data_IF_014691095037
#
_entry.id   IF_014691095037
#
_cell.length_a   1.000
_cell.length_b   1.000
_cell.length_c   1.000
_cell.angle_alpha   90.00
_cell.angle_beta   90.00
_cell.angle_gamma   90.00
#
_symmetry.space_group_name_H-M   'P 1'
#
loop_
_entity.id
_entity.type
_entity.pdbx_description
1 polymer ?
#
# COMPACT_ATOMS: atom_id res chain seq x y z
N UNK A 1 12.60 20.69 -33.72
CA UNK A 1 12.40 20.13 -31.53
C UNK A 1 13.82 19.91 -31.41
N UNK A 2 14.18 21.03 -30.32
CA UNK A 2 15.89 20.75 -30.23
C UNK A 2 16.08 20.01 -29.44
N UNK A 3 16.47 18.91 -29.08
CA UNK A 3 16.23 17.57 -27.77
C UNK A 3 17.67 18.41 -27.70
N UNK A 4 17.75 18.36 -26.44
CA UNK A 4 19.31 19.14 -25.49
C UNK A 4 20.17 17.91 -25.26
N UNK A 5 20.89 17.85 -24.88
CA UNK A 5 21.93 16.96 -24.91
C UNK A 5 21.49 16.50 -22.96
N UNK A 6 21.16 17.28 -22.55
CA UNK A 6 20.97 17.33 -21.10
C UNK A 6 19.55 16.11 -20.86
N UNK A 7 18.58 16.33 -21.77
CA UNK A 7 17.39 15.38 -21.68
C UNK A 7 18.13 14.22 -22.07
N UNK A 8 18.59 13.52 -22.91
CA UNK A 8 18.77 12.38 -23.17
C UNK A 8 19.90 11.91 -21.58
N UNK A 9 20.68 12.91 -21.24
CA UNK A 9 21.40 12.44 -20.18
C UNK A 9 20.56 12.35 -19.04
N UNK A 10 19.32 12.60 -18.59
CA UNK A 10 18.31 12.35 -17.60
C UNK A 10 17.42 11.00 -17.94
N UNK A 11 17.38 10.64 -19.33
CA UNK A 11 16.69 9.57 -19.80
C UNK A 11 17.55 8.52 -19.37
N UNK A 12 18.89 8.79 -19.45
CA UNK A 12 20.00 7.56 -19.12
C UNK A 12 20.22 7.38 -17.75
N UNK A 13 19.78 8.39 -16.74
CA UNK A 13 19.87 8.06 -15.91
C UNK A 13 18.81 7.70 -15.02
N UNK A 14 17.64 8.04 -15.35
CA UNK A 14 15.84 6.70 -15.61
C UNK A 14 16.26 5.84 -15.50
N UNK A 15 17.17 5.12 -17.12
CA UNK A 15 16.98 3.62 -17.36
C UNK A 15 17.94 3.04 -16.26
N UNK A 16 18.92 3.91 -16.25
CA UNK A 16 20.07 3.21 -14.92
C UNK A 16 19.30 2.71 -13.60
N UNK A 17 18.63 3.67 -13.12
CA UNK A 17 17.83 3.56 -12.17
C UNK A 17 17.26 2.40 -11.75
N UNK A 18 15.91 2.75 -12.97
CA UNK A 18 15.06 1.31 -13.08
C UNK A 18 15.51 0.35 -13.61
N UNK A 19 16.57 0.29 -14.42
CA UNK A 19 17.78 -1.28 -14.07
C UNK A 19 17.92 -1.85 -12.36
N UNK A 20 18.36 -0.74 -11.70
CA UNK A 20 19.34 -1.18 -10.61
C UNK A 20 18.08 -1.53 -9.72
N UNK A 21 16.59 -0.99 -9.61
CA UNK A 21 15.77 -1.42 -8.84
C UNK A 21 15.40 -2.66 -9.44
N UNK A 22 14.72 -3.14 -10.35
CA UNK A 22 14.75 -4.39 -11.34
C UNK A 22 15.38 -5.56 -10.65
N UNK A 23 16.95 -5.13 -10.40
CA UNK A 23 17.54 -6.41 -9.99
C UNK A 23 18.10 -6.46 -8.70
N UNK A 24 17.60 -5.58 -7.66
CA UNK A 24 17.47 -5.25 -6.23
C UNK A 24 16.68 -6.87 -5.94
N UNK A 25 17.04 -7.14 -5.27
CA UNK A 25 16.80 -8.39 -4.04
C UNK A 25 15.19 -7.83 -3.70
N UNK A 26 14.80 -6.99 -3.37
CA UNK A 26 13.27 -6.10 -3.25
C UNK A 26 12.26 -6.72 -4.66
N UNK A 27 12.82 -6.47 -5.55
CA UNK A 27 12.11 -6.27 -6.78
C UNK A 27 11.99 -8.20 -7.00
N UNK A 28 13.12 -8.72 -7.17
CA UNK A 28 13.07 -9.51 -7.41
C UNK A 28 12.22 -10.85 -6.07
N UNK A 29 12.25 -10.43 -4.71
CA UNK A 29 11.12 -10.72 -3.49
C UNK A 29 9.78 -10.67 -4.33
N UNK A 30 9.22 -9.36 -4.30
CA UNK A 30 7.98 -9.06 -4.82
C UNK A 30 7.59 -10.14 -5.93
N UNK A 31 8.40 -9.61 -6.95
CA UNK A 31 8.03 -10.75 -8.25
C UNK A 31 7.47 -12.39 -8.30
N UNK A 32 9.01 -13.02 -7.34
CA UNK A 32 8.89 -13.97 -6.13
C UNK A 32 7.46 -14.55 -5.74
N UNK A 33 6.90 -13.93 -4.41
CA UNK A 33 5.65 -13.73 -3.69
C UNK A 33 4.78 -13.09 -4.47
N UNK A 34 4.52 -12.56 -5.81
CA UNK A 34 3.81 -12.17 -6.47
C UNK A 34 2.97 -13.62 -7.35
N UNK A 35 4.17 -14.26 -7.94
CA UNK A 35 3.58 -15.43 -8.80
C UNK A 35 3.47 -16.36 -8.26
N UNK A 36 3.66 -16.40 -6.56
CA UNK A 36 3.59 -17.87 -5.70
C UNK A 36 2.32 -17.46 -5.55
N UNK A 37 1.76 -16.32 -5.03
CA UNK A 37 0.54 -15.63 -4.23
C UNK A 37 -0.69 -16.30 -5.46
N UNK A 38 -0.10 -15.60 -6.93
CA UNK A 38 -1.23 -16.05 -8.06
C UNK A 38 -0.84 -17.42 -8.69
N UNK A 39 -0.34 -18.46 -8.52
CA UNK A 39 -0.13 -19.87 -8.70
C UNK A 39 -1.09 -20.72 -7.93
N UNK A 40 -1.57 -20.38 -6.30
CA UNK A 40 -1.93 -20.76 -5.11
C UNK A 40 -3.54 -20.61 -5.76
N UNK A 41 -3.91 -22.17 -5.63
CA UNK A 41 -5.40 -22.40 -6.17
C UNK A 41 -6.39 -21.78 -4.77
N UNK A 42 -6.01 -21.99 -3.58
CA UNK A 42 -6.31 -21.87 -2.44
C UNK A 42 -6.17 -20.17 -2.11
N UNK A 43 -5.34 -19.81 -2.66
CA UNK A 43 -5.23 -17.94 -2.46
C UNK A 43 -6.19 -17.47 -3.10
N UNK A 44 -6.17 -18.28 -4.78
CA UNK A 44 -7.28 -17.15 -5.83
C UNK A 44 -8.74 -17.79 -5.53
N UNK A 45 -8.94 -18.72 -4.78
CA UNK A 45 -10.53 -19.05 -4.01
C UNK A 45 -10.81 -18.44 -3.10
N UNK A 46 -10.12 -17.82 -2.81
CA UNK A 46 -9.92 -17.00 -1.50
C UNK A 46 -10.02 -15.36 -2.00
N UNK A 47 -9.82 -15.31 -2.91
CA UNK A 47 -9.85 -13.58 -3.56
C UNK A 47 -10.70 -13.59 -4.06
N UNK A 48 -11.28 -14.39 -4.96
CA UNK A 48 -12.78 -14.48 -5.48
C UNK A 48 -13.66 -14.61 -4.11
N UNK A 49 -13.45 -15.17 -3.71
CA UNK A 49 -14.55 -15.25 -2.51
C UNK A 49 -15.05 -13.96 -1.99
N UNK A 50 -13.76 -13.02 -1.47
CA UNK A 50 -13.38 -11.84 -0.95
C UNK A 50 -14.05 -10.97 -1.76
N UNK A 51 -13.62 -10.87 -3.60
CA UNK A 51 -13.91 -10.04 -4.07
C UNK A 51 -15.75 -10.01 -5.07
N UNK A 52 -16.30 -11.01 -4.97
CA UNK A 52 -17.65 -11.38 -4.30
C UNK A 52 -18.28 -10.77 -3.83
N UNK A 53 -18.06 -11.05 -2.32
CA UNK A 53 -18.84 -10.57 -0.91
C UNK A 53 -18.67 -9.21 -0.89
N UNK A 54 -17.51 -8.45 -1.92
CA UNK A 54 -17.07 -7.10 -1.72
C UNK A 54 -18.25 -6.43 -2.54
N UNK A 55 -18.16 -6.92 -3.98
CA UNK A 55 -19.24 -6.31 -4.59
C UNK A 55 -20.76 -6.80 -3.69
N UNK A 56 -21.12 -7.81 -3.18
CA UNK A 56 -22.48 -7.49 -2.68
C UNK A 56 -22.67 -6.68 -1.85
N UNK A 57 -21.74 -6.81 -0.93
CA UNK A 57 -21.86 -5.38 0.07
C UNK A 57 -21.91 -3.97 -0.33
N UNK A 58 -20.69 -3.31 -1.44
CA UNK A 58 -20.88 -2.66 -2.17
C UNK A 58 -22.25 -2.15 -2.94
N UNK A 59 -23.02 -2.92 -3.16
CA UNK A 59 -24.35 -2.96 -3.56
C UNK A 59 -25.58 -2.34 -2.62
N UNK A 60 -25.48 -2.56 -1.16
CA UNK A 60 -26.25 -2.71 -0.29
C UNK A 60 -25.78 -1.47 0.40
N UNK A 61 -24.09 -0.97 0.33
CA UNK A 61 -23.90 -0.31 1.39
C UNK A 61 -23.65 1.23 1.28
N UNK A 62 -24.41 1.94 0.41
CA UNK A 62 -24.99 2.99 -0.59
C UNK A 62 -26.21 3.16 0.52
N UNK A 63 -27.22 2.03 0.43
CA UNK A 63 -28.58 2.32 1.53
C UNK A 63 -27.97 1.92 2.62
N UNK A 64 -26.57 1.87 3.70
CA UNK A 64 -26.19 2.39 4.47
C UNK A 64 -26.78 0.85 5.71
N UNK A 65 -26.96 1.11 7.04
CA UNK A 65 -27.60 0.45 8.04
C UNK A 65 -29.12 -0.17 7.69
N UNK A 66 -29.42 0.49 7.25
CA UNK A 66 -31.03 0.16 6.93
C UNK A 66 -31.38 -0.87 6.04
N UNK A 67 -30.28 -1.15 5.28
CA UNK A 67 -30.14 -2.08 4.02
C UNK A 67 -30.75 -3.55 4.61
N UNK A 68 -31.59 -4.13 4.43
CA UNK A 68 -32.00 -5.70 4.44
C UNK A 68 -30.32 -6.46 4.67
N UNK A 69 -30.08 -6.86 5.00
CA UNK A 69 -29.03 -8.37 5.33
C UNK A 69 -27.79 -7.56 5.49
N UNK A 70 -27.34 -6.08 5.84
CA UNK A 70 -26.27 -4.98 6.29
C UNK A 70 -25.38 -5.67 6.98
N UNK A 71 -25.88 -6.02 8.10
CA UNK A 71 -25.12 -6.42 9.02
C UNK A 71 -24.72 -7.68 8.69
N UNK A 72 -25.30 -8.68 8.23
CA UNK A 72 -24.88 -10.37 7.95
C UNK A 72 -23.70 -10.28 6.67
N UNK A 73 -23.67 -9.00 5.31
CA UNK A 73 -23.09 -8.96 4.03
C UNK A 73 -21.71 -8.40 5.29
N UNK A 74 -21.90 -7.27 5.85
CA UNK A 74 -20.94 -6.96 6.30
C UNK A 74 -19.91 -8.31 7.27
N UNK A 75 -20.29 -8.88 7.92
CA UNK A 75 -20.24 -9.98 8.65
C UNK A 75 -19.17 -11.38 7.47
N UNK A 76 -19.98 -11.43 6.32
CA UNK A 76 -19.39 -12.48 5.55
C UNK A 76 -17.91 -12.12 4.63
N UNK A 77 -18.28 -10.44 4.41
CA UNK A 77 -17.53 -9.65 3.77
C UNK A 77 -15.76 -9.60 4.65
N UNK A 78 -16.31 -9.21 6.21
CA UNK A 78 -14.87 -8.98 7.06
C UNK A 78 -14.39 -10.92 6.93
N UNK A 79 -15.12 -12.09 7.10
CA UNK A 79 -14.80 -13.05 7.67
C UNK A 79 -14.10 -13.73 6.32
N UNK A 80 -14.42 -13.43 5.03
CA UNK A 80 -13.43 -13.28 4.30
C UNK A 80 -11.92 -12.57 3.87
N UNK A 81 -12.18 -11.47 4.61
CA UNK A 81 -10.45 -10.55 4.30
C UNK A 81 -10.53 -11.42 5.45
N UNK A 82 -10.77 -11.35 6.22
CA UNK A 82 -9.67 -12.41 7.55
C UNK A 82 -9.10 -13.51 6.74
N UNK A 83 -9.77 -14.36 5.98
CA UNK A 83 -9.49 -15.60 5.94
C UNK A 83 -8.34 -15.39 4.81
N UNK A 84 -8.40 -14.72 3.48
CA UNK A 84 -7.35 -13.88 2.75
C UNK A 84 -6.18 -13.33 3.38
N UNK A 85 -6.75 -12.73 4.40
CA UNK A 85 -5.81 -11.94 5.61
C UNK A 85 -4.45 -12.98 6.06
N UNK A 86 -5.03 -14.03 6.29
CA UNK A 86 -4.67 -14.93 7.30
C UNK A 86 -3.89 -16.26 6.26
N UNK A 87 -3.93 -16.14 5.17
CA UNK A 87 -2.27 -16.69 4.39
C UNK A 87 -1.90 -16.48 4.54
N UNK A 88 -0.74 -17.52 4.38
CA UNK A 88 0.78 -16.78 4.26
C UNK A 88 1.08 -16.04 3.54
N UNK A 89 1.13 -16.83 2.06
CA UNK A 89 1.20 -16.22 0.81
C UNK A 89 0.71 -14.84 0.58
N UNK A 90 -0.60 -14.71 1.01
CA UNK A 90 -0.73 -13.39 0.91
C UNK A 90 -0.27 -12.55 1.78
N UNK A 91 -0.27 -13.04 3.04
CA UNK A 91 0.78 -11.84 3.64
C UNK A 91 2.92 -11.81 3.81
N UNK A 92 3.07 -12.71 2.96
CA UNK A 92 4.56 -12.85 2.27
C UNK A 92 4.48 -11.94 0.73
N UNK A 93 3.49 -11.92 0.22
CA UNK A 93 3.73 -11.32 -0.74
C UNK A 93 3.28 -9.25 -0.16
N UNK A 94 2.16 -9.26 0.37
CA UNK A 94 1.94 -7.74 1.19
C UNK A 94 3.22 -7.39 1.57
N UNK A 95 4.26 -7.91 2.52
CA UNK A 95 5.06 -7.46 3.11
C UNK A 95 6.05 -7.18 1.93
N UNK A 96 6.47 -8.04 0.88
CA UNK A 96 7.45 -7.87 0.37
C UNK A 96 7.03 -6.43 -0.95
N UNK A 97 5.39 -6.31 -1.01
CA UNK A 97 5.33 -5.10 -1.52
C UNK A 97 5.15 -3.77 -0.81
N UNK A 98 4.94 -3.71 0.36
CA UNK A 98 5.29 -2.35 1.26
C UNK A 98 6.55 -2.21 1.04
N UNK A 99 7.89 -3.53 1.38
CA UNK A 99 9.36 -3.35 1.06
C UNK A 99 9.65 -2.67 -0.15
N UNK A 100 9.33 -2.72 -1.04
CA UNK A 100 9.22 -2.12 -2.15
C UNK A 100 8.86 -1.11 -2.27
N UNK A 101 7.47 -0.51 -1.89
CA UNK A 101 7.08 0.92 -1.82
C UNK A 101 7.85 1.66 -0.98
N UNK A 102 8.72 1.33 0.23
CA UNK A 102 9.29 1.97 0.86
C UNK A 102 10.23 2.43 0.35
N UNK A 103 11.32 1.67 -0.54
CA UNK A 103 12.44 1.63 -1.63
C UNK A 103 11.33 3.11 -2.37
N UNK A 104 10.57 2.72 -3.11
CA UNK A 104 10.11 3.49 -3.83
C UNK A 104 10.30 4.90 -3.59
N UNK A 105 9.42 5.03 -2.50
CA UNK A 105 9.15 6.12 -1.15
C UNK A 105 10.52 6.85 -1.38
N UNK A 106 11.61 6.64 -0.57
CA UNK A 106 12.50 6.75 -0.27
C UNK A 106 13.43 7.28 -1.49
N UNK A 107 13.95 6.66 -2.85
CA UNK A 107 13.80 7.41 -4.19
C UNK A 107 13.36 8.46 -4.10
N UNK A 108 11.41 8.60 -4.15
CA UNK A 108 11.36 10.04 -4.11
C UNK A 108 11.75 10.99 -3.84
N UNK A 109 11.79 10.65 -2.69
CA UNK A 109 12.16 11.98 -1.39
C UNK A 109 13.29 12.42 -1.86
N UNK A 110 15.08 11.32 -2.07
CA UNK A 110 16.12 11.42 -1.92
C UNK A 110 15.74 12.61 -3.55
N UNK A 111 14.82 12.01 -4.89
CA UNK A 111 15.07 13.14 -5.88
C UNK A 111 14.31 14.14 -5.35
N UNK A 112 13.74 14.37 -4.82
CA UNK A 112 12.98 15.58 -3.98
C UNK A 112 13.32 16.71 -3.54
N UNK A 113 14.06 16.34 -2.91
CA UNK A 113 14.97 16.97 -1.59
C UNK A 113 16.30 17.52 -2.62
N UNK A 114 16.78 16.90 -3.87
CA UNK A 114 17.71 17.48 -4.91
C UNK A 114 17.22 18.52 -5.49
N UNK A 115 15.74 18.94 -6.11
CA UNK A 115 15.07 20.43 -6.23
C UNK A 115 15.06 21.18 -5.66
N UNK A 116 14.76 21.08 -4.18
CA UNK A 116 14.50 21.96 -3.29
C UNK A 116 14.29 21.37 -1.95
N UNK A 117 14.80 22.57 -0.78
CA UNK A 117 14.21 21.99 0.44
C UNK A 117 13.29 22.05 0.93
N UNK A 118 11.94 22.93 0.05
CA UNK A 118 10.59 23.25 -0.30
C UNK A 118 9.79 22.53 -0.54
N UNK A 119 10.42 21.72 -1.35
CA UNK A 119 8.99 20.70 -1.70
C UNK A 119 8.85 19.53 -1.21
N UNK A 120 7.38 19.75 -0.68
CA UNK A 120 6.79 18.84 -0.06
C UNK A 120 6.10 17.89 -0.73
N UNK A 121 6.90 15.99 -0.90
CA UNK A 121 6.32 14.85 -1.43
C UNK A 121 5.46 14.84 -0.26
N UNK A 122 4.04 14.49 -0.93
CA UNK A 122 3.23 13.47 0.00
C UNK A 122 3.89 11.89 -0.37
N UNK A 123 4.86 12.00 0.51
CA UNK A 123 5.24 10.08 0.65
C UNK A 123 3.67 9.44 0.85
N UNK A 124 3.46 8.70 0.65
CA UNK A 124 2.16 7.93 0.75
C UNK A 124 2.57 6.96 2.14
N UNK A 125 3.53 7.30 3.06
CA UNK A 125 4.14 6.41 4.38
C UNK A 125 4.18 7.99 5.17
N UNK A 126 3.20 7.77 6.35
CA UNK A 126 3.36 8.33 7.37
C UNK A 126 4.75 8.81 8.25
N UNK A 127 5.60 7.40 7.58
CA UNK A 127 6.46 7.27 8.47
C UNK A 127 7.84 8.83 8.04
N UNK A 128 7.15 9.21 6.82
CA UNK A 128 8.51 10.07 6.31
C UNK A 128 7.61 11.58 6.13
N UNK A 129 6.49 11.68 7.03
CA UNK A 129 6.40 13.11 7.26
C UNK A 129 6.96 13.64 8.79
N UNK A 130 8.09 12.45 9.60
CA UNK A 130 9.01 13.61 10.62
C UNK A 130 9.70 14.34 10.56
N UNK A 131 10.01 14.77 9.76
CA UNK A 131 11.29 15.88 9.66
C UNK A 131 10.82 17.52 10.30
N UNK A 132 9.29 17.90 10.20
CA UNK A 132 9.08 18.90 10.94
C UNK A 132 7.63 18.70 11.93
N UNK A 133 7.42 18.42 12.93
CA UNK A 133 6.84 19.36 14.06
C UNK A 133 7.26 18.72 15.29
N UNK A 134 8.27 19.63 15.84
CA UNK A 134 8.30 19.61 17.06
C UNK A 134 6.56 19.77 18.22
N UNK A 135 5.84 18.93 18.76
CA UNK A 135 4.37 19.05 19.27
C UNK A 135 3.84 18.03 20.01
N UNK A 136 4.80 17.80 20.97
CA UNK A 136 4.71 16.69 22.40
C UNK A 136 3.37 17.22 22.92
N UNK A 137 2.71 16.58 22.64
CA UNK A 137 1.44 15.90 24.19
C UNK A 137 1.13 14.88 24.34
N UNK A 138 1.89 14.28 25.68
CA UNK A 138 2.06 12.99 25.95
C UNK A 138 0.38 13.00 27.13
N UNK A 139 -0.04 12.44 27.20
CA UNK A 139 -0.74 12.00 28.20
C UNK A 139 -1.40 12.79 29.16
N UNK A 140 -3.43 12.73 29.15
CA UNK A 140 -3.92 12.62 30.37
C UNK A 140 -5.20 11.64 29.97
N UNK A 141 -5.12 10.48 30.70
CA UNK A 141 -5.87 9.58 30.86
C UNK A 141 -6.85 10.07 31.96
N UNK A 142 -8.14 9.82 32.07
CA UNK A 142 -9.51 10.27 33.42
C UNK A 142 -10.47 9.57 32.65
N UNK A 143 -11.01 8.18 32.25
CA UNK A 143 -12.25 7.74 33.41
C UNK A 143 -12.91 8.83 34.24
N UNK A 144 -14.35 7.71 34.17
CA UNK A 144 -15.60 7.86 34.66
C UNK A 144 -16.55 8.57 34.10
N UNK A 145 -17.90 8.15 33.90
CA UNK A 145 -18.89 7.81 34.10
C UNK A 145 -19.88 8.52 33.87
N UNK A 146 -21.35 8.75 33.73
CA UNK A 146 -22.66 8.91 33.99
C UNK A 146 -23.01 10.31 33.12
N UNK A 147 -23.95 10.73 32.26
CA UNK A 147 -25.10 10.45 32.26
C UNK A 147 -25.59 9.80 30.89
#
# INVERSE_FOLDING_TARGET
MIYNDHLYAIEDQIEQLISSIKNSQLFRSYCYNKKAMYQDQEVLGLIDSFVHKKTDFEKIAAYGTFAPGYKEQQRALRKAKRALDLNPQVGEFRHSENQLQVLLDEITVSIADCFSEEVKVDAGSPFFQSKSTCGGSCHARGDERNV
#
